data_IF_940471835867
#
_entry.id   IF_940471835867
#
_cell.length_a   1.000
_cell.length_b   1.000
_cell.length_c   1.000
_cell.angle_alpha   90.00
_cell.angle_beta   90.00
_cell.angle_gamma   90.00
#
_symmetry.space_group_name_H-M   'P 1'
#
loop_
_entity.id
_entity.type
_entity.pdbx_description
1 polymer ?
#
# COMPACT_ATOMS: atom_id res chain seq x y z
N UNK A 1 96.50 -12.12 -21.65
CA UNK A 1 95.05 -11.68 -21.75
C UNK A 1 94.79 -10.68 -20.60
N UNK A 2 93.84 -9.40 -21.21
CA UNK A 2 94.00 -8.52 -20.38
C UNK A 2 92.99 -8.40 -19.50
N UNK A 3 93.26 -8.33 -18.01
CA UNK A 3 91.74 -7.91 -17.26
C UNK A 3 91.50 -6.82 -17.28
N UNK A 4 90.44 -6.24 -17.25
CA UNK A 4 89.84 -5.17 -16.64
C UNK A 4 88.94 -5.03 -15.48
N UNK A 5 89.42 -4.09 -14.86
CA UNK A 5 89.06 -3.58 -13.37
C UNK A 5 87.48 -3.58 -13.61
N UNK A 6 86.42 -3.36 -12.82
CA UNK A 6 85.24 -3.20 -12.16
C UNK A 6 85.45 -2.11 -11.10
N UNK A 7 84.46 -1.04 -11.01
CA UNK A 7 84.19 -0.44 -9.98
C UNK A 7 83.09 -1.02 -9.50
N UNK A 8 82.89 -0.12 -8.02
CA UNK A 8 81.91 -0.25 -7.35
C UNK A 8 81.12 1.30 -8.05
N UNK A 9 79.74 0.94 -7.03
CA UNK A 9 78.91 1.65 -7.42
C UNK A 9 77.65 1.39 -6.26
N UNK A 10 77.18 2.29 -5.92
CA UNK A 10 76.70 2.85 -4.54
C UNK A 10 75.24 2.38 -4.81
N UNK A 11 74.46 1.38 -3.91
CA UNK A 11 73.04 1.13 -4.39
C UNK A 11 72.58 2.17 -2.83
N UNK A 12 71.71 3.46 -2.73
CA UNK A 12 71.42 4.05 -2.05
C UNK A 12 69.61 3.19 -1.72
N UNK A 13 68.95 2.28 -0.65
CA UNK A 13 68.10 2.01 -0.39
C UNK A 13 67.11 3.24 -0.40
N UNK A 14 65.77 3.34 -0.80
CA UNK A 14 64.58 3.93 -0.95
C UNK A 14 63.81 3.44 0.14
N UNK A 15 63.18 4.06 1.79
CA UNK A 15 62.43 3.93 2.40
C UNK A 15 61.03 3.72 1.63
N UNK A 16 60.62 2.20 2.22
CA UNK A 16 59.10 1.90 1.96
C UNK A 16 58.24 2.82 2.60
N UNK A 17 57.62 3.68 1.90
CA UNK A 17 56.94 4.51 2.54
C UNK A 17 54.61 3.27 2.48
N UNK A 18 54.70 3.07 3.36
CA UNK A 18 53.56 2.40 3.59
C UNK A 18 52.20 3.11 3.12
N UNK A 19 52.09 2.93 2.23
CA UNK A 19 50.20 3.10 1.63
C UNK A 19 49.39 2.71 2.04
N UNK A 20 48.47 3.12 2.65
CA UNK A 20 47.05 2.50 3.67
C UNK A 20 46.47 2.83 2.31
N UNK A 21 45.42 1.84 2.28
CA UNK A 21 44.91 2.13 0.90
C UNK A 21 43.63 2.59 1.70
N UNK A 22 42.76 4.09 1.18
CA UNK A 22 41.49 4.65 1.49
C UNK A 22 40.75 4.16 0.90
N UNK A 23 39.98 2.85 0.99
CA UNK A 23 38.77 2.74 0.46
C UNK A 23 37.84 3.22 1.31
N UNK A 24 37.84 4.64 0.89
CA UNK A 24 36.33 4.96 1.40
C UNK A 24 35.45 5.09 1.18
N UNK A 25 34.00 4.01 1.95
CA UNK A 25 33.42 3.94 1.66
C UNK A 25 32.52 4.69 0.73
N UNK A 26 31.98 4.40 -0.06
CA UNK A 26 30.51 5.10 -0.53
C UNK A 26 29.63 3.84 -0.08
N UNK A 27 29.15 3.72 1.21
CA UNK A 27 28.24 3.77 1.81
C UNK A 27 27.44 5.02 1.88
N UNK A 28 27.23 5.26 0.87
CA UNK A 28 25.80 6.51 0.47
C UNK A 28 24.44 5.90 1.20
N UNK A 29 23.83 5.85 1.99
CA UNK A 29 22.50 5.64 2.43
C UNK A 29 21.64 5.60 1.29
N UNK A 30 21.66 4.52 0.66
CA UNK A 30 20.52 4.32 -0.28
C UNK A 30 19.46 3.02 0.06
N UNK A 31 18.60 4.40 1.41
CA UNK A 31 17.57 3.79 1.70
C UNK A 31 16.63 5.15 0.93
N UNK A 32 16.34 4.62 -0.24
CA UNK A 32 15.05 4.99 -1.02
C UNK A 32 13.81 5.25 -0.30
N UNK A 33 13.46 6.81 0.03
CA UNK A 33 12.35 7.22 0.68
C UNK A 33 11.67 6.62 -0.35
N UNK A 34 10.09 5.85 0.14
CA UNK A 34 9.05 5.94 -0.61
C UNK A 34 8.29 7.24 -1.12
N UNK A 35 8.22 7.28 -1.82
CA UNK A 35 7.21 8.29 -2.62
C UNK A 35 6.46 8.00 -3.71
N UNK A 36 5.35 9.05 -4.04
CA UNK A 36 3.84 9.19 -5.19
C UNK A 36 4.67 9.20 -6.37
N UNK A 37 6.04 9.01 -6.51
CA UNK A 37 6.98 8.80 -7.73
C UNK A 37 6.84 7.66 -8.02
N UNK A 38 7.59 6.76 -7.45
CA UNK A 38 7.26 5.39 -6.90
C UNK A 38 6.32 4.38 -7.87
N UNK A 39 4.76 5.28 -7.24
CA UNK A 39 3.61 4.43 -7.55
C UNK A 39 3.01 5.25 -8.94
N UNK A 40 3.55 6.63 -9.41
CA UNK A 40 3.34 7.10 -10.77
C UNK A 40 4.15 6.03 -11.73
N UNK A 41 5.63 5.89 -11.68
CA UNK A 41 6.06 4.79 -12.50
C UNK A 41 5.46 3.64 -12.48
N UNK A 42 5.01 3.20 -11.29
CA UNK A 42 4.30 1.89 -11.64
C UNK A 42 2.91 1.92 -12.31
N UNK A 43 2.29 3.08 -12.09
CA UNK A 43 0.60 2.89 -12.70
C UNK A 43 1.33 3.27 -14.24
N UNK A 44 2.28 4.37 -14.85
CA UNK A 44 2.63 4.05 -16.12
C UNK A 44 3.02 2.70 -16.43
N UNK A 45 4.17 1.89 -15.97
CA UNK A 45 4.20 0.93 -16.38
C UNK A 45 2.96 -0.11 -17.09
N UNK A 46 2.42 0.20 -15.81
CA UNK A 46 0.89 -0.91 -16.18
C UNK A 46 -0.23 -0.14 -17.43
N UNK A 47 -0.38 1.22 -17.07
CA UNK A 47 -0.85 1.61 -18.58
C UNK A 47 0.04 1.13 -20.01
N UNK A 48 1.08 0.60 -19.97
CA UNK A 48 1.79 0.70 -21.48
C UNK A 48 2.01 -0.88 -21.82
N UNK A 49 1.27 -1.55 -21.15
CA UNK A 49 0.76 -3.01 -21.13
C UNK A 49 -0.58 -3.25 -21.06
N UNK A 50 -1.33 -4.47 -22.19
CA UNK A 50 -2.79 -4.63 -22.33
C UNK A 50 -3.23 -5.10 -20.58
N UNK A 51 -4.07 -4.91 -20.48
CA UNK A 51 -4.94 -5.12 -18.66
C UNK A 51 -4.90 -6.56 -18.31
N UNK A 52 -4.28 -6.54 -17.58
CA UNK A 52 -4.38 -8.26 -17.01
C UNK A 52 -5.08 -8.06 -15.42
N UNK A 53 -6.43 -8.90 -15.42
CA UNK A 53 -6.91 -8.87 -14.55
C UNK A 53 -6.35 -9.37 -13.14
N UNK A 54 -6.51 -9.31 -12.00
CA UNK A 54 -6.14 -10.13 -10.90
C UNK A 54 -6.48 -11.41 -10.67
N UNK A 55 -5.65 -11.98 -10.45
CA UNK A 55 -6.12 -13.92 -10.14
C UNK A 55 -7.51 -13.87 -9.32
N UNK A 56 -8.07 -15.22 -9.91
CA UNK A 56 -9.13 -15.43 -8.60
C UNK A 56 -8.92 -16.47 -7.79
N UNK A 57 -7.82 -16.42 -7.02
CA UNK A 57 -6.92 -17.39 -6.25
C UNK A 57 -7.83 -17.43 -4.41
N UNK A 58 -8.73 -16.57 -4.52
CA UNK A 58 -9.24 -16.79 -3.05
C UNK A 58 -10.13 -18.45 -3.25
N UNK A 59 -9.79 -19.64 -2.06
CA UNK A 59 -10.14 -20.44 -2.23
C UNK A 59 -12.12 -20.49 -2.46
N UNK A 60 -12.49 -21.54 -2.45
CA UNK A 60 -13.59 -21.81 -2.86
C UNK A 60 -14.84 -21.69 -1.54
N UNK A 61 -14.14 -21.82 -0.57
CA UNK A 61 -14.63 -21.24 0.88
C UNK A 61 -14.88 -20.23 1.26
N UNK A 62 -13.93 -19.24 1.14
CA UNK A 62 -13.97 -18.07 1.38
C UNK A 62 -14.97 -17.04 0.20
N UNK A 63 -14.99 -17.37 -0.84
CA UNK A 63 -15.72 -17.21 -1.85
C UNK A 63 -16.95 -17.48 -1.67
N UNK A 64 -17.57 -18.02 -0.85
CA UNK A 64 -19.16 -18.68 -0.74
C UNK A 64 -19.42 -18.65 0.87
N UNK A 65 -18.86 -17.61 1.47
CA UNK A 65 -19.46 -17.68 2.89
C UNK A 65 -20.56 -16.62 2.64
N UNK A 66 -21.94 -16.98 3.18
CA UNK A 66 -23.22 -16.09 3.07
C UNK A 66 -22.71 -14.74 3.77
N UNK A 67 -23.72 -14.10 3.96
CA UNK A 67 -23.47 -12.72 4.49
C UNK A 67 -23.18 -12.63 5.95
N UNK A 68 -23.70 -13.76 6.85
CA UNK A 68 -24.38 -13.99 8.01
C UNK A 68 -22.83 -14.50 8.55
N UNK A 69 -22.55 -15.22 7.80
CA UNK A 69 -20.90 -15.73 7.89
C UNK A 69 -19.90 -14.47 8.15
N UNK A 70 -19.68 -13.84 6.42
CA UNK A 70 -19.02 -12.94 6.46
C UNK A 70 -19.18 -11.55 7.38
N UNK A 71 -20.01 -11.89 7.86
CA UNK A 71 -20.32 -10.32 9.57
C UNK A 71 -19.62 -11.09 10.47
N UNK A 72 -19.04 -12.28 10.77
CA UNK A 72 -18.98 -13.06 11.89
C UNK A 72 -17.44 -13.06 12.16
N UNK A 73 -17.07 -12.86 10.98
CA UNK A 73 -15.06 -12.63 11.03
C UNK A 73 -15.23 -11.16 11.88
N UNK A 74 -14.41 -10.88 12.44
CA UNK A 74 -13.95 -9.72 13.04
C UNK A 74 -12.90 -9.33 13.21
N UNK A 75 -12.52 -8.37 12.83
CA UNK A 75 -11.12 -7.81 13.05
C UNK A 75 -11.01 -7.88 14.41
N UNK A 76 -9.56 -8.22 15.08
CA UNK A 76 -9.50 -8.09 16.80
C UNK A 76 -8.11 -5.85 16.81
N UNK A 77 -9.05 -5.35 17.26
CA UNK A 77 -8.75 -4.18 16.92
C UNK A 77 -7.58 -3.81 17.64
N UNK A 78 -7.03 -4.68 18.68
CA UNK A 78 -5.96 -4.37 19.76
C UNK A 78 -4.56 -5.07 18.59
N UNK A 79 -4.66 -5.43 17.08
CA UNK A 79 -3.55 -5.76 16.81
C UNK A 79 -3.95 -5.35 15.12
N UNK A 80 -4.90 -3.91 15.93
CA UNK A 80 -4.42 -3.33 14.28
C UNK A 80 -3.04 -3.41 13.72
N UNK A 81 -2.45 -2.45 12.62
CA UNK A 81 -1.36 -1.86 12.06
C UNK A 81 -1.19 -0.58 13.49
N UNK A 82 0.12 -0.41 13.67
CA UNK A 82 0.31 0.75 14.60
C UNK A 82 -0.19 0.81 15.79
N UNK A 83 -1.23 0.23 16.18
CA UNK A 83 -1.48 0.40 17.52
C UNK A 83 -1.14 -0.45 18.52
N UNK A 84 0.01 -1.21 18.22
CA UNK A 84 1.01 -1.41 19.67
C UNK A 84 1.96 -0.21 20.07
N UNK A 85 2.20 0.46 18.96
CA UNK A 85 3.34 1.59 18.86
C UNK A 85 2.39 2.73 19.64
N UNK A 86 1.25 2.78 19.64
CA UNK A 86 0.51 4.07 20.34
C UNK A 86 0.49 5.46 19.11
N UNK A 87 0.59 4.99 17.87
CA UNK A 87 0.17 5.84 16.78
C UNK A 87 -0.99 6.14 16.64
N UNK A 88 -1.19 8.20 16.41
CA UNK A 88 -2.64 8.61 15.83
C UNK A 88 -3.32 7.99 15.73
N UNK A 89 -2.92 6.54 14.81
CA UNK A 89 -3.72 6.28 13.77
C UNK A 89 -3.11 4.65 13.72
N UNK A 90 -4.52 4.19 13.26
CA UNK A 90 -4.55 2.53 13.70
C UNK A 90 -4.98 2.34 12.19
N UNK A 91 -4.79 0.99 11.86
CA UNK A 91 -5.41 0.05 10.21
C UNK A 91 -5.93 -1.11 10.93
N UNK A 92 -7.06 -1.38 10.65
CA UNK A 92 -7.49 -2.95 10.55
C UNK A 92 -7.88 -3.41 8.83
N UNK A 93 -7.54 -4.34 8.78
CA UNK A 93 -7.66 -5.09 7.72
C UNK A 93 -9.09 -5.82 7.46
N UNK A 94 -9.60 -5.39 6.27
CA UNK A 94 -10.99 -6.35 5.75
C UNK A 94 -10.88 -7.97 5.32
N UNK A 95 -11.34 -8.82 6.36
CA UNK A 95 -11.57 -10.11 5.14
C UNK A 95 -11.52 -10.70 4.34
N UNK A 96 -11.80 -11.07 3.29
CA UNK A 96 -12.15 -11.23 1.92
C UNK A 96 -13.30 -12.25 1.98
N UNK A 97 -14.15 -12.32 1.71
CA UNK A 97 -15.51 -13.49 1.48
C UNK A 97 -16.75 -12.14 1.05
N UNK A 98 -18.12 -12.89 1.03
CA UNK A 98 -18.95 -12.37 0.17
C UNK A 98 -19.22 -11.70 -0.68
N UNK A 99 -19.29 -10.32 -1.04
CA UNK A 99 -19.12 -9.43 -1.38
C UNK A 99 -17.78 -8.98 -2.20
N UNK A 100 -17.02 -9.05 -1.66
CA UNK A 100 -15.72 -8.22 -1.13
C UNK A 100 -14.65 -9.62 -1.66
N UNK A 101 -14.41 -9.95 -2.84
CA UNK A 101 -13.91 -11.32 -2.90
C UNK A 101 -12.57 -10.90 -3.56
N UNK A 102 -12.05 -9.52 -4.07
CA UNK A 102 -11.07 -9.26 -4.77
C UNK A 102 -10.20 -8.70 -3.43
N UNK A 103 -8.73 -9.08 -3.78
CA UNK A 103 -7.79 -8.51 -2.91
C UNK A 103 -6.80 -7.78 -2.99
N UNK A 104 -6.19 -6.67 -2.55
CA UNK A 104 -5.14 -5.62 -2.68
C UNK A 104 -3.87 -5.80 -2.36
N UNK A 105 -3.09 -5.62 -2.59
CA UNK A 105 -1.63 -5.82 -2.01
C UNK A 105 -1.70 -4.62 -1.06
N UNK A 106 -1.12 -4.65 -0.03
CA UNK A 106 -0.52 -4.00 0.67
C UNK A 106 0.10 -4.05 1.60
N UNK A 107 1.27 -2.25 1.93
CA UNK A 107 2.72 -2.27 2.29
C UNK A 107 2.63 -1.62 3.11
N UNK A 108 3.46 -1.65 4.60
CA UNK A 108 3.56 -0.20 5.51
C UNK A 108 4.93 0.62 4.81
N UNK A 109 4.92 1.37 4.94
CA UNK A 109 6.32 2.36 4.82
C UNK A 109 7.13 2.97 5.83
N UNK A 110 8.01 2.75 5.86
CA UNK A 110 8.74 3.58 7.67
C UNK A 110 9.70 3.88 6.81
N UNK A 111 10.54 4.64 8.33
CA UNK A 111 11.75 5.13 7.82
C UNK A 111 12.97 3.90 7.43
N UNK A 112 12.35 2.66 7.54
CA UNK A 112 13.42 1.42 7.30
C UNK A 112 13.04 0.89 5.72
N UNK A 113 11.76 1.44 4.84
CA UNK A 113 11.66 1.45 4.08
C UNK A 113 10.52 0.50 3.57
N UNK A 114 10.08 0.09 2.41
CA UNK A 114 8.88 -0.69 2.53
C UNK A 114 8.60 -2.18 2.85
N UNK A 115 7.68 -2.47 3.36
CA UNK A 115 7.63 -3.66 4.23
C UNK A 115 5.82 -4.41 4.03
N UNK A 116 5.91 -5.22 2.37
CA UNK A 116 5.16 -5.95 2.80
C UNK A 116 3.97 -6.66 3.71
N UNK A 117 2.13 -6.04 3.49
CA UNK A 117 1.30 -6.96 4.70
C UNK A 117 0.86 -8.11 4.21
N UNK A 118 1.52 -9.11 4.27
CA UNK A 118 0.36 -10.19 4.06
C UNK A 118 -0.34 -10.86 5.03
N UNK A 119 -1.23 -11.45 4.28
CA UNK A 119 -2.78 -12.14 4.99
C UNK A 119 -2.05 -13.09 6.04
N UNK A 120 -2.76 -11.81 7.60
CA UNK A 120 -2.76 -13.47 8.64
C UNK A 120 -3.98 -13.21 9.17
N UNK A 121 -4.24 -14.74 9.38
CA UNK A 121 -5.69 -15.26 9.72
C UNK A 121 -5.80 -14.79 12.08
N UNK A 122 -4.59 -14.88 12.23
CA UNK A 122 -4.26 -14.77 13.58
C UNK A 122 -4.66 -13.06 13.92
N UNK A 123 -4.91 -12.36 13.22
CA UNK A 123 -5.84 -11.22 13.17
C UNK A 123 -7.31 -10.82 13.24
N UNK A 124 -7.83 -12.64 12.98
CA UNK A 124 -9.00 -12.09 12.67
C UNK A 124 -10.03 -13.32 14.07
N UNK A 125 -10.91 -12.72 14.52
CA UNK A 125 -12.08 -13.79 15.36
C UNK A 125 -12.70 -14.27 14.41
N UNK A 126 -13.21 -15.45 13.97
CA UNK A 126 -13.83 -16.23 12.86
C UNK A 126 -15.16 -16.27 13.84
N UNK A 127 -15.59 -16.02 15.06
CA UNK A 127 -16.73 -16.02 15.22
C UNK A 127 -17.22 -17.82 15.78
N UNK A 128 -18.31 -18.10 15.08
CA UNK A 128 -18.88 -19.38 15.19
C UNK A 128 -18.63 -20.01 13.61
N UNK A 129 -17.58 -19.60 12.61
CA UNK A 129 -17.61 -20.22 11.52
C UNK A 129 -16.16 -21.28 11.80
N UNK A 130 -17.04 -22.61 10.93
CA UNK A 130 -16.53 -23.85 11.08
C UNK A 130 -15.51 -23.70 9.95
N UNK A 131 -14.26 -23.21 9.76
CA UNK A 131 -13.00 -23.04 8.93
C UNK A 131 -12.71 -24.39 8.83
N UNK A 132 -12.40 -25.20 7.74
CA UNK A 132 -12.01 -25.92 7.14
C UNK A 132 -10.62 -26.33 7.75
N UNK A 133 -9.98 -27.52 8.14
CA UNK A 133 -8.84 -27.91 8.27
C UNK A 133 -8.15 -27.54 6.91
N UNK A 134 -7.24 -27.38 6.89
CA UNK A 134 -6.10 -27.30 5.38
C UNK A 134 -6.40 -26.15 3.98
N UNK A 135 -7.91 -25.79 4.50
CA UNK A 135 -8.37 -24.25 3.96
C UNK A 135 -7.15 -23.60 3.41
N UNK A 136 -6.58 -22.76 2.47
CA UNK A 136 -5.88 -21.90 1.80
C UNK A 136 -6.20 -20.74 2.90
N UNK A 137 -5.09 -20.25 3.14
CA UNK A 137 -5.59 -18.44 3.51
C UNK A 137 -5.57 -17.72 2.47
N UNK A 138 -6.42 -16.61 2.80
CA UNK A 138 -6.88 -15.87 1.72
C UNK A 138 -5.32 -14.89 1.09
N UNK A 139 -5.50 -14.83 -0.21
CA UNK A 139 -3.63 -14.23 -1.17
C UNK A 139 -3.46 -12.89 -0.28
N UNK A 140 -4.52 -12.38 0.15
CA UNK A 140 -4.31 -10.77 0.45
C UNK A 140 -5.50 -10.68 1.27
N UNK A 141 -5.69 -9.06 1.86
CA UNK A 141 -6.89 -8.32 2.69
C UNK A 141 -7.96 -7.79 1.46
N UNK A 142 -8.97 -8.01 1.57
CA UNK A 142 -10.22 -7.16 0.67
C UNK A 142 -10.02 -5.78 0.73
N UNK A 143 -9.44 -4.79 1.85
CA UNK A 143 -9.32 -3.48 1.81
C UNK A 143 -8.51 -3.22 3.10
N UNK A 144 -8.65 -2.19 3.71
CA UNK A 144 -8.55 -1.66 4.82
C UNK A 144 -9.62 -0.81 5.42
N UNK A 145 -9.46 -0.68 6.76
CA UNK A 145 -9.94 0.41 7.30
C UNK A 145 -8.86 1.72 8.09
N UNK A 146 -9.04 2.56 8.15
CA UNK A 146 -8.38 3.64 9.39
C UNK A 146 -9.40 3.80 10.51
N UNK A 147 -8.32 4.08 11.87
CA UNK A 147 -9.27 4.40 13.05
C UNK A 147 -7.96 5.77 13.58
N UNK A 148 -8.90 6.44 14.24
CA UNK A 148 -8.34 7.24 15.21
C UNK A 148 -9.15 7.83 16.47
N UNK A 149 -9.05 8.70 17.58
CA UNK A 149 -9.03 8.81 18.75
C UNK A 149 -10.32 10.59 17.93
N UNK A 150 -11.16 10.20 17.18
CA UNK A 150 -11.81 10.91 16.60
C UNK A 150 -13.19 11.83 17.63
N UNK A 151 -13.94 10.76 18.25
CA UNK A 151 -14.44 11.61 19.31
C UNK A 151 -14.26 11.34 20.65
N UNK A 152 -13.48 10.88 21.18
CA UNK A 152 -12.74 10.89 22.53
C UNK A 152 -11.31 10.21 22.34
N UNK A 153 -10.98 10.32 23.65
CA UNK A 153 -9.68 9.29 23.82
C UNK A 153 -9.53 8.16 24.41
N UNK A 154 -11.25 8.08 24.52
CA UNK A 154 -10.76 6.39 25.17
C UNK A 154 -11.08 5.43 23.98
N UNK A 155 -11.54 5.47 22.76
CA UNK A 155 -11.89 5.01 22.00
C UNK A 155 -11.58 5.07 20.66
N UNK A 156 -10.55 4.33 19.52
CA UNK A 156 -10.64 4.96 18.05
C UNK A 156 -11.65 4.61 17.44
N UNK A 157 -12.47 5.66 16.82
CA UNK A 157 -13.39 5.63 16.26
C UNK A 157 -12.92 5.57 14.28
N UNK A 158 -13.31 4.42 13.76
CA UNK A 158 -13.41 4.04 12.29
C UNK A 158 -13.48 5.24 11.76
N UNK A 159 -12.68 5.80 10.78
CA UNK A 159 -12.79 7.38 10.17
C UNK A 159 -12.84 7.34 8.66
N UNK A 160 -12.04 6.26 8.55
CA UNK A 160 -11.84 5.97 6.82
C UNK A 160 -11.63 4.17 6.54
N UNK A 161 -12.61 4.51 5.23
CA UNK A 161 -12.73 2.82 4.24
C UNK A 161 -12.13 2.80 2.73
N UNK A 162 -11.11 1.97 2.77
CA UNK A 162 -11.02 1.90 0.98
C UNK A 162 -11.48 0.05 1.26
N UNK A 163 -12.73 0.29 0.39
CA UNK A 163 -13.43 -1.58 0.15
C UNK A 163 -14.18 -1.53 -1.35
N UNK A 164 -13.66 -2.37 -2.34
CA UNK A 164 -14.42 -2.84 -3.14
C UNK A 164 -13.98 -1.73 -4.29
N UNK A 165 -13.77 -1.81 -5.57
CA UNK A 165 -13.17 -0.97 -6.82
C UNK A 165 -12.00 -0.02 -6.56
N UNK A 166 -12.54 1.24 -6.73
CA UNK A 166 -11.83 2.38 -6.63
C UNK A 166 -12.82 3.13 -5.26
N UNK A 167 -13.56 2.11 -4.65
CA UNK A 167 -14.53 3.48 -3.49
C UNK A 167 -13.76 3.53 -2.28
N UNK A 168 -13.67 4.65 -1.90
CA UNK A 168 -13.86 4.91 -0.29
C UNK A 168 -14.73 5.83 0.19
N UNK A 169 -14.53 5.88 1.67
CA UNK A 169 -15.24 6.36 2.26
C UNK A 169 -14.78 7.27 3.24
N UNK A 170 -15.56 8.07 4.30
CA UNK A 170 -15.31 8.84 5.62
C UNK A 170 -16.36 9.39 6.08
N UNK A 171 -16.13 9.62 7.76
CA UNK A 171 -16.68 10.12 8.39
C UNK A 171 -16.52 11.56 8.81
N UNK A 172 -16.70 12.64 9.30
CA UNK A 172 -16.26 13.59 9.87
C UNK A 172 -16.83 13.05 11.47
N UNK A 173 -16.32 14.07 12.51
CA UNK A 173 -16.67 13.65 14.17
C UNK A 173 -17.86 13.87 14.14
N UNK A 174 -18.65 12.67 15.19
CA UNK A 174 -20.03 12.84 15.65
C UNK A 174 -20.72 12.72 14.25
N UNK A 175 -20.49 11.93 13.70
CA UNK A 175 -21.90 11.88 12.27
C UNK A 175 -21.10 10.47 11.96
N UNK A 176 -22.43 9.43 11.50
CA UNK A 176 -22.58 8.47 10.36
C UNK A 176 -21.88 8.45 9.35
N UNK A 177 -21.73 7.10 8.58
CA UNK A 177 -20.98 7.47 7.19
C UNK A 177 -22.41 7.75 6.29
N UNK A 178 -22.05 8.15 5.37
CA UNK A 178 -22.99 8.37 4.23
C UNK A 178 -22.84 8.06 3.06
N UNK A 179 -22.20 9.15 1.89
CA UNK A 179 -22.32 9.12 0.71
C UNK A 179 -20.58 8.43 1.13
N UNK A 180 -20.05 7.67 -0.57
CA UNK A 180 -18.89 7.37 -0.96
C UNK A 180 -18.43 7.85 -2.01
N UNK A 181 -16.93 8.41 -2.12
CA UNK A 181 -15.97 8.69 -3.12
C UNK A 181 -15.81 7.47 -4.20
N UNK A 182 -15.40 7.84 -5.62
CA UNK A 182 -14.58 6.32 -6.08
C UNK A 182 -13.26 7.33 -6.54
N UNK A 183 -12.33 6.48 -6.95
CA UNK A 183 -10.93 7.10 -7.31
C UNK A 183 -11.40 7.71 -8.74
N UNK A 184 -12.14 6.69 -9.89
CA UNK A 184 -12.61 7.27 -10.70
C UNK A 184 -13.83 6.42 -11.41
N UNK A 185 -14.58 7.06 -12.28
CA UNK A 185 -15.80 6.60 -12.81
C UNK A 185 -15.45 6.80 -14.49
N UNK A 186 -16.03 5.65 -14.69
CA UNK A 186 -16.14 5.35 -16.31
C UNK A 186 -17.53 5.11 -17.18
N UNK A 187 -17.61 5.52 -18.10
CA UNK A 187 -19.22 5.64 -18.83
C UNK A 187 -19.61 5.32 -17.87
N UNK A 188 -19.98 5.60 -16.53
CA UNK A 188 -21.07 5.19 -16.17
C UNK A 188 -22.44 6.12 -16.05
N UNK A 189 -23.67 5.63 -16.09
CA UNK A 189 -25.24 5.59 -16.59
C UNK A 189 -25.14 6.00 -17.69
N UNK A 190 -24.25 5.88 -18.90
CA UNK A 190 -24.40 6.33 -20.34
C UNK A 190 -25.39 4.54 -20.47
N UNK A 191 -26.63 5.13 -21.73
CA UNK A 191 -27.53 4.15 -22.52
C UNK A 191 -26.83 3.39 -23.37
N UNK A 192 -26.66 2.21 -23.00
CA UNK A 192 -25.78 0.87 -24.32
C UNK A 192 -24.66 1.00 -24.22
N UNK A 193 -23.93 1.49 -22.98
CA UNK A 193 -22.11 1.36 -22.56
C UNK A 193 -22.05 1.08 -21.31
N UNK A 194 -21.37 -0.33 -21.09
CA UNK A 194 -21.14 -0.87 -20.23
C UNK A 194 -20.22 0.09 -19.04
N UNK A 195 -20.62 0.41 -17.66
CA UNK A 195 -19.78 0.79 -16.91
C UNK A 195 -18.75 0.09 -16.36
N UNK A 196 -17.33 0.72 -16.71
CA UNK A 196 -16.28 0.11 -15.91
C UNK A 196 -15.32 0.76 -14.86
N UNK A 197 -15.08 -0.35 -13.82
CA UNK A 197 -14.66 -0.28 -12.60
C UNK A 197 -13.48 -0.35 -12.92
N UNK A 198 -12.72 0.28 -12.49
CA UNK A 198 -11.16 0.26 -11.93
C UNK A 198 -11.28 -0.21 -10.83
N UNK A 199 -10.24 -1.21 -10.21
CA UNK A 199 -10.17 -1.38 -8.64
C UNK A 199 -8.60 -0.28 -8.21
N UNK A 200 -8.37 -0.44 -6.67
CA UNK A 200 -7.35 -0.02 -6.43
C UNK A 200 -6.61 -1.31 -5.66
N UNK A 201 -6.18 -1.76 -6.49
CA UNK A 201 -5.22 -2.88 -6.81
C UNK A 201 -4.02 -2.99 -5.47
N UNK A 202 -3.05 -1.98 -4.99
CA UNK A 202 -2.28 -2.14 -4.05
C UNK A 202 -2.22 -0.47 -3.83
N UNK A 203 -1.92 -0.51 -1.94
CA UNK A 203 -1.58 0.42 -1.35
C UNK A 203 0.04 0.44 -0.65
N UNK A 204 0.23 1.35 -0.17
CA UNK A 204 1.95 2.19 -0.06
C UNK A 204 1.20 2.79 1.54
N UNK A 205 0.85 2.37 3.02
CA UNK A 205 0.30 3.05 4.20
C UNK A 205 1.55 3.59 4.70
N UNK A 206 2.16 4.71 4.52
CA UNK A 206 2.81 5.53 5.54
C UNK A 206 2.42 5.46 6.79
N UNK A 207 3.99 4.88 7.33
CA UNK A 207 3.34 4.97 9.16
C UNK A 207 3.66 6.56 9.43
N UNK A 208 2.87 7.01 10.31
CA UNK A 208 2.94 8.18 11.22
C UNK A 208 3.98 8.85 11.83
N UNK A 209 4.06 9.79 11.99
CA UNK A 209 4.43 10.26 13.40
C UNK A 209 4.19 10.10 14.72
N UNK A 210 4.77 10.38 15.55
CA UNK A 210 3.42 10.12 16.89
C UNK A 210 2.49 11.64 16.87
N UNK A 211 2.73 12.50 16.48
CA UNK A 211 2.46 13.78 16.45
C UNK A 211 1.66 14.28 15.14
N UNK A 212 1.60 13.39 14.06
CA UNK A 212 1.33 13.45 13.20
C UNK A 212 -0.34 13.76 13.28
N UNK A 213 -0.91 14.90 12.17
CA UNK A 213 -2.31 14.91 12.31
C UNK A 213 -3.12 14.18 10.76
N UNK A 214 -2.35 13.89 10.32
CA UNK A 214 -2.87 13.40 9.12
C UNK A 214 -2.17 12.26 8.34
N UNK A 215 -2.74 11.14 8.06
CA UNK A 215 -2.56 10.14 7.27
C UNK A 215 -2.43 9.72 6.27
N UNK A 216 -0.68 9.31 5.46
CA UNK A 216 -0.71 9.39 4.17
C UNK A 216 -1.15 8.15 3.63
N UNK A 217 -1.41 7.67 2.48
CA UNK A 217 -1.53 6.58 1.79
C UNK A 217 -1.57 7.16 0.27
N UNK A 218 -0.77 6.01 -1.06
CA UNK A 218 -0.88 6.14 -1.85
C UNK A 218 -1.23 4.48 -2.62
N UNK A 219 -2.15 4.87 -3.49
CA UNK A 219 -2.52 3.57 -4.32
C UNK A 219 -2.44 3.73 -5.67
N UNK A 220 -2.28 2.35 -6.07
CA UNK A 220 -1.99 2.00 -7.90
C UNK A 220 -3.46 1.39 -8.04
N UNK A 221 -4.37 2.40 -9.13
CA UNK A 221 -5.62 1.96 -9.88
C UNK A 221 -4.82 0.93 -11.24
N UNK A 222 -5.43 0.11 -11.35
CA UNK A 222 -5.64 -0.27 -12.67
C UNK A 222 -7.64 -0.70 -13.18
N UNK A 223 -7.46 -0.90 -14.46
CA UNK A 223 -8.85 -1.03 -14.86
C UNK A 223 -8.42 -1.45 -16.36
N UNK A 224 -9.71 -2.59 -16.92
CA UNK A 224 -8.97 -2.79 -17.98
C UNK A 224 -9.00 -1.40 -19.30
N UNK A 225 -9.51 0.01 -19.24
CA UNK A 225 -9.04 1.02 -20.14
C UNK A 225 -8.41 2.16 -19.55
N UNK A 226 -7.79 1.91 -17.99
CA UNK A 226 -7.24 2.56 -17.67
C UNK A 226 -5.86 2.23 -16.08
N UNK A 227 -4.75 2.60 -16.04
CA UNK A 227 -4.19 2.58 -14.92
C UNK A 227 -3.97 3.91 -14.22
N UNK A 228 -3.35 4.20 -13.65
CA UNK A 228 -3.38 5.50 -12.10
C UNK A 228 -2.64 5.49 -11.49
N UNK A 229 -2.24 6.65 -10.68
CA UNK A 229 -1.37 6.21 -9.53
C UNK A 229 -2.03 7.75 -8.76
N UNK A 230 -2.69 7.46 -7.02
CA UNK A 230 -3.00 8.33 -6.13
C UNK A 230 -2.28 8.59 -4.69
N UNK A 231 -2.20 9.83 -4.69
CA UNK A 231 -1.68 10.21 -2.82
C UNK A 231 -2.84 10.94 -2.45
N UNK A 232 -3.52 9.85 -1.30
CA UNK A 232 -3.89 10.69 -0.18
C UNK A 232 -3.62 10.70 1.01
N UNK A 233 -4.02 11.97 1.29
CA UNK A 233 -3.51 12.44 2.64
C UNK A 233 -4.69 12.89 3.50
N UNK A 234 -5.31 12.24 4.60
CA UNK A 234 -6.26 12.63 5.35
C UNK A 234 -6.27 13.12 6.65
N UNK A 235 -7.14 14.25 6.61
CA UNK A 235 -7.04 14.62 7.92
C UNK A 235 -8.07 14.52 8.82
N UNK A 236 -8.59 13.76 9.71
CA UNK A 236 -9.89 13.81 10.45
C UNK A 236 -9.87 14.65 11.28
N UNK A 237 -11.43 15.41 11.82
CA UNK A 237 -11.47 16.07 12.12
C UNK A 237 -13.02 16.11 12.75
N UNK A 238 -13.61 17.63 12.57
CA UNK A 238 -15.18 18.43 12.76
C UNK A 238 -15.69 17.93 11.63
N UNK A 239 -14.32 18.02 10.26
CA UNK A 239 -14.77 17.69 9.07
C UNK A 239 -13.08 16.48 8.49
N UNK A 240 -13.80 15.60 8.11
CA UNK A 240 -12.48 14.69 7.44
C UNK A 240 -11.84 15.34 6.16
N UNK A 241 -11.38 15.82 5.98
CA UNK A 241 -10.49 16.25 4.60
C UNK A 241 -9.63 15.45 4.05
N UNK A 242 -9.81 15.69 2.60
CA UNK A 242 -8.94 14.40 1.63
C UNK A 242 -8.22 15.47 1.03
N UNK A 243 -7.10 15.17 0.78
CA UNK A 243 -6.26 16.17 -0.79
C UNK A 243 -5.77 14.56 -1.13
N UNK A 244 -6.22 14.96 -2.18
CA UNK A 244 -5.86 13.61 -3.29
C UNK A 244 -5.13 14.36 -4.67
N UNK A 245 -3.96 13.38 -4.68
CA UNK A 245 -3.40 13.31 -6.08
C UNK A 245 -3.09 12.79 -7.02
N UNK A 246 -3.49 12.82 -8.34
CA UNK A 246 -3.66 11.67 -9.11
C UNK A 246 -3.31 11.83 -10.35
N UNK A 247 -2.30 10.74 -10.65
CA UNK A 247 -2.21 10.57 -12.15
C UNK A 247 -2.70 9.50 -12.99
N UNK A 248 -3.38 9.73 -14.12
CA UNK A 248 -4.12 8.99 -14.51
C UNK A 248 -4.18 8.56 -15.96
N UNK A 249 -3.92 7.34 -16.35
CA UNK A 249 -3.43 6.84 -18.11
C UNK A 249 -4.35 6.19 -18.53
N UNK A 250 -5.31 6.37 -19.52
CA UNK A 250 -5.89 6.02 -20.66
C UNK A 250 -5.12 4.78 -21.72
N UNK A 251 -5.67 3.41 -21.13
CA UNK A 251 -5.47 2.58 -22.34
C UNK A 251 -5.79 2.59 -23.45
N UNK A 252 -7.14 2.90 -23.78
CA UNK A 252 -7.66 3.17 -24.75
C UNK A 252 -9.12 3.77 -24.67
N UNK A 253 -9.65 4.43 -25.27
CA UNK A 253 -10.76 5.23 -25.51
C UNK A 253 -11.96 4.78 -24.41
N UNK A 254 -12.07 5.73 -23.78
CA UNK A 254 -13.57 5.74 -22.88
C UNK A 254 -14.34 6.82 -23.52
N UNK A 255 -16.15 6.42 -23.19
CA UNK A 255 -16.99 7.51 -23.58
C UNK A 255 -17.15 8.53 -22.76
N UNK A 256 -16.94 8.17 -21.49
CA UNK A 256 -17.10 9.35 -20.38
C UNK A 256 -16.10 8.86 -19.12
N UNK A 257 -15.16 10.24 -18.60
CA UNK A 257 -14.22 9.65 -17.96
C UNK A 257 -14.79 11.18 -16.76
N UNK A 258 -15.29 10.60 -15.13
CA UNK A 258 -15.59 11.22 -14.24
C UNK A 258 -14.45 11.39 -13.05
N UNK A 259 -14.15 12.89 -13.07
CA UNK A 259 -13.08 13.23 -12.21
C UNK A 259 -13.89 13.80 -11.01
N UNK A 260 -13.06 13.71 -9.56
CA UNK A 260 -14.13 14.75 -8.59
C UNK A 260 -12.68 16.14 -8.59
#
# INVERSE_FOLDING_TARGET
MKSPRMLRFPFTMPAMAAALPLAASLSLSMAQDFSFENVRRLAAEKAAAPYAAPADDLAHFWKNLTYDQHRDIRFKMEAGLWAADEKPFSIDFFHPGWTAKKTVTLNEVTDAGVKPLFFDRSLFDYGKQQVPNGIPSPPGYAGWRARTHLNSQEYMDEFLVFLGASYFRSIPAKAPYGLSARGLSLNSGLPGVPEEFPDFQAFWLKQPGNNDTSLTAWALLDGPSVAGAYQFTVTPGPETVMEIEAEITLRQPVKQLGLA
#
